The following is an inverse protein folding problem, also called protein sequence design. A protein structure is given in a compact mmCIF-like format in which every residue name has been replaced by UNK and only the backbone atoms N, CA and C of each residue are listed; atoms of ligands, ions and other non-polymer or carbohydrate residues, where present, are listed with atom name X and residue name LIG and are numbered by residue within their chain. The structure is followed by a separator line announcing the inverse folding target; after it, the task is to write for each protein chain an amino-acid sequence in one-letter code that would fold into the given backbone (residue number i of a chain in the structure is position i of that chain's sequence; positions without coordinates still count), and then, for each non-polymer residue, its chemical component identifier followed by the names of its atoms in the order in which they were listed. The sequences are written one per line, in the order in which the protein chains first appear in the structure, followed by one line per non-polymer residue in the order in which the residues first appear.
data_IF_691415611888
#
_entry.id   IF_691415611888
#
_cell.length_a   1.000
_cell.length_b   1.000
_cell.length_c   1.000
_cell.angle_alpha   90.00
_cell.angle_beta   90.00
_cell.angle_gamma   90.00
#
_symmetry.space_group_name_H-M   'P 1'
#
loop_
_entity.id
_entity.type
_entity.pdbx_description
1 polymer ?
#
# COMPACT_ATOMS: atom_id res chain seq x y z
N UNK A 1 26.86 -7.60 7.30
CA UNK A 1 25.21 -8.61 7.46
C UNK A 1 24.59 -7.65 8.23
N UNK A 2 23.37 -7.23 7.94
CA UNK A 2 22.65 -6.19 8.31
C UNK A 2 21.62 -7.29 9.10
N UNK A 3 21.41 -6.32 10.62
CA UNK A 3 20.77 -6.57 11.58
C UNK A 3 19.50 -7.83 11.02
N UNK A 4 18.77 -6.77 9.74
CA UNK A 4 17.62 -7.26 9.32
C UNK A 4 17.62 -8.72 8.59
N UNK A 5 18.88 -8.92 8.20
CA UNK A 5 18.79 -10.14 7.42
C UNK A 5 19.26 -10.96 8.38
N UNK A 6 19.79 -11.33 9.75
CA UNK A 6 19.94 -12.34 11.01
C UNK A 6 18.43 -12.20 11.14
N UNK A 7 17.42 -11.27 11.44
CA UNK A 7 16.34 -11.59 11.98
C UNK A 7 15.35 -12.21 10.52
N UNK A 8 15.69 -12.29 9.29
CA UNK A 8 15.11 -12.73 8.19
C UNK A 8 15.23 -14.28 8.05
N UNK A 9 16.72 -14.40 8.24
CA UNK A 9 17.54 -16.29 8.66
C UNK A 9 16.81 -16.25 9.77
N UNK A 10 16.78 -15.64 10.59
CA UNK A 10 16.19 -16.66 12.23
C UNK A 10 14.78 -16.68 11.69
N UNK A 11 14.11 -15.70 11.53
CA UNK A 11 12.71 -16.22 11.34
C UNK A 11 11.91 -17.28 10.21
N UNK A 12 13.05 -17.57 9.07
CA UNK A 12 12.97 -18.13 8.35
C UNK A 12 13.08 -19.81 9.08
N UNK A 13 14.34 -20.11 9.86
CA UNK A 13 14.21 -20.82 10.98
C UNK A 13 13.84 -21.52 11.51
N UNK A 14 13.15 -20.26 12.64
CA UNK A 14 11.73 -20.81 13.23
C UNK A 14 10.74 -20.87 13.26
N UNK A 15 9.91 -19.65 12.08
CA UNK A 15 8.65 -20.17 11.77
C UNK A 15 8.68 -21.00 10.60
N UNK A 16 9.20 -21.39 9.90
CA UNK A 16 9.07 -22.75 8.82
C UNK A 16 8.92 -24.31 9.41
N UNK A 17 9.43 -24.12 10.77
CA UNK A 17 8.47 -25.88 11.26
C UNK A 17 7.91 -25.39 11.94
N UNK A 18 7.25 -24.20 12.49
CA UNK A 18 5.60 -23.96 12.77
C UNK A 18 4.66 -23.93 11.97
N UNK A 19 5.08 -23.08 10.64
CA UNK A 19 4.43 -22.90 9.28
C UNK A 19 3.78 -24.80 8.63
N UNK A 20 4.97 -25.30 8.88
CA UNK A 20 4.79 -26.41 7.85
C UNK A 20 4.25 -27.54 8.61
N UNK A 21 4.09 -27.60 9.75
CA UNK A 21 3.40 -28.90 10.80
C UNK A 21 1.80 -28.77 10.86
N UNK A 22 1.12 -27.96 9.83
CA UNK A 22 -0.61 -27.48 10.44
C UNK A 22 -0.79 -28.00 9.00
N UNK A 23 -2.38 -28.56 9.49
CA UNK A 23 -2.90 -28.77 7.67
C UNK A 23 -3.53 -27.77 6.84
N UNK A 24 -3.97 -26.79 7.32
CA UNK A 24 -4.21 -25.43 6.89
C UNK A 24 -2.80 -24.59 6.27
N UNK A 25 -1.94 -24.97 6.52
CA UNK A 25 -0.33 -24.61 5.83
C UNK A 25 0.21 -25.26 4.70
N UNK A 26 -0.35 -24.86 3.53
CA UNK A 26 -0.05 -25.67 2.23
C UNK A 26 1.68 -25.17 1.70
N UNK A 27 2.17 -24.53 2.85
CA UNK A 27 3.69 -24.45 2.24
C UNK A 27 4.56 -25.74 1.70
N UNK A 28 4.42 -26.31 0.51
CA UNK A 28 5.17 -27.42 0.06
C UNK A 28 6.83 -27.43 0.48
N UNK A 29 7.28 -26.05 0.41
CA UNK A 29 8.47 -25.50 -0.19
C UNK A 29 8.95 -24.75 0.83
N UNK A 30 9.79 -24.21 1.53
CA UNK A 30 10.04 -23.11 2.42
C UNK A 30 10.02 -21.73 1.82
N UNK A 31 9.81 -20.87 2.70
CA UNK A 31 9.36 -19.54 1.85
C UNK A 31 10.85 -19.00 0.91
N UNK A 32 10.95 -18.20 0.28
CA UNK A 32 12.13 -17.17 -0.32
C UNK A 32 13.02 -16.53 1.06
N UNK A 33 11.55 -15.48 1.44
CA UNK A 33 11.56 -14.55 2.13
C UNK A 33 10.27 -14.16 2.46
N UNK A 34 10.82 -13.29 3.96
CA UNK A 34 9.45 -12.96 4.94
C UNK A 34 10.26 -11.75 5.83
N UNK A 35 8.90 -11.13 5.49
CA UNK A 35 9.08 -9.38 6.20
C UNK A 35 8.00 -9.17 7.53
N UNK A 36 8.57 -8.48 8.70
CA UNK A 36 7.07 -8.41 9.35
C UNK A 36 7.02 -6.92 8.92
N UNK A 37 5.39 -7.14 8.67
CA UNK A 37 4.77 -5.86 8.50
C UNK A 37 4.55 -4.91 9.26
N UNK A 38 3.53 -5.54 10.09
CA UNK A 38 2.73 -4.76 11.58
C UNK A 38 3.08 -5.51 12.86
N UNK A 39 3.16 -5.45 13.80
CA UNK A 39 2.69 -6.00 14.93
C UNK A 39 1.96 -5.13 15.86
N UNK A 40 1.30 -4.63 15.62
CA UNK A 40 0.15 -3.68 16.43
C UNK A 40 -1.07 -4.87 17.05
N UNK A 41 -1.26 -4.62 18.43
CA UNK A 41 -2.93 -4.82 19.04
C UNK A 41 -2.77 -6.43 18.76
N UNK A 42 -1.30 -6.86 19.29
CA UNK A 42 -1.29 -8.57 19.74
C UNK A 42 -1.32 -9.57 18.34
N UNK A 43 -1.43 -8.92 17.43
CA UNK A 43 -1.31 -9.74 16.25
C UNK A 43 0.12 -9.39 15.06
N UNK A 44 0.64 -10.36 14.32
CA UNK A 44 1.98 -10.40 13.87
C UNK A 44 1.20 -10.39 12.43
N UNK A 45 1.69 -8.86 11.34
CA UNK A 45 1.11 -8.91 10.15
C UNK A 45 2.38 -9.39 8.82
N UNK A 46 2.55 -10.18 8.43
CA UNK A 46 3.52 -10.81 7.51
C UNK A 46 3.29 -10.41 6.50
N UNK A 47 4.30 -10.30 5.63
CA UNK A 47 4.18 -10.34 4.43
C UNK A 47 5.92 -11.99 3.84
N UNK A 48 5.38 -12.79 3.34
CA UNK A 48 6.11 -14.12 3.00
C UNK A 48 5.71 -14.03 1.02
N UNK A 49 7.12 -14.65 0.49
CA UNK A 49 7.48 -14.96 -0.88
C UNK A 49 7.53 -16.23 -1.17
N UNK A 50 6.94 -16.75 -1.50
CA UNK A 50 6.89 -18.26 -2.12
C UNK A 50 7.77 -18.77 -3.14
N UNK A 51 8.65 -19.75 -2.91
CA UNK A 51 9.24 -20.30 -3.85
C UNK A 51 8.99 -19.82 -5.05
N UNK A 52 8.17 -19.82 -6.06
CA UNK A 52 7.44 -19.57 -7.27
C UNK A 52 7.68 -18.67 -7.67
N UNK A 53 7.28 -17.58 -6.58
CA UNK A 53 6.72 -15.97 -6.97
C UNK A 53 8.88 -15.44 -7.13
N UNK A 54 8.07 -14.35 -7.89
CA UNK A 54 9.61 -13.43 -8.28
C UNK A 54 9.47 -11.76 -8.25
N UNK A 55 8.09 -11.55 -8.17
CA UNK A 55 7.84 -10.42 -8.16
C UNK A 55 6.72 -9.75 -7.22
N UNK A 56 6.15 -10.91 -6.25
CA UNK A 56 4.73 -10.88 -4.99
C UNK A 56 5.31 -11.19 -4.19
N UNK A 57 4.59 -11.00 -3.15
CA UNK A 57 4.41 -11.34 -2.07
C UNK A 57 2.85 -11.81 -1.85
N UNK A 58 2.60 -12.87 -0.48
CA UNK A 58 1.47 -13.09 0.27
C UNK A 58 1.38 -12.16 1.36
N UNK A 59 0.40 -11.41 1.66
CA UNK A 59 0.54 -11.18 3.01
C UNK A 59 -0.26 -12.37 4.27
N UNK A 60 -0.03 -12.65 5.49
CA UNK A 60 -0.61 -13.05 6.48
C UNK A 60 -0.56 -12.48 7.51
N UNK A 61 -1.76 -12.77 8.14
CA UNK A 61 -2.11 -12.05 9.49
C UNK A 61 -2.10 -13.58 10.33
N UNK A 62 -1.64 -13.08 11.87
CA UNK A 62 -2.12 -14.21 13.06
C UNK A 62 -2.45 -14.03 14.03
N UNK A 63 -2.71 -15.36 14.34
CA UNK A 63 -3.76 -15.31 15.61
C UNK A 63 -3.19 -14.87 16.73
N UNK A 64 -3.85 -14.04 18.21
CA UNK A 64 -3.46 -13.09 18.49
C UNK A 64 -2.36 -13.45 20.28
N UNK A 65 -1.68 -14.74 19.81
CA UNK A 65 -0.70 -15.36 20.22
C UNK A 65 0.41 -15.38 19.01
N UNK A 66 0.23 -15.00 17.99
CA UNK A 66 1.45 -15.21 17.05
C UNK A 66 1.66 -16.28 16.64
N UNK A 67 1.13 -17.81 16.94
CA UNK A 67 1.22 -18.70 16.37
C UNK A 67 0.73 -19.79 15.23
N UNK A 68 -0.70 -19.07 14.84
CA UNK A 68 -0.98 -19.56 13.69
C UNK A 68 -1.43 -18.39 12.82
N UNK A 69 -1.25 -18.51 11.37
CA UNK A 69 -1.41 -17.53 10.69
C UNK A 69 -2.43 -18.30 9.40
N UNK A 70 -2.99 -16.72 8.87
CA UNK A 70 -3.95 -17.25 7.57
C UNK A 70 -3.24 -16.76 6.80
N UNK A 71 -3.62 -16.91 5.30
CA UNK A 71 -3.49 -15.67 4.10
C UNK A 71 -4.70 -14.77 4.03
N UNK A 72 -4.38 -13.53 4.24
CA UNK A 72 -5.28 -11.81 4.15
C UNK A 72 -4.65 -11.70 2.26
N UNK A 73 -4.18 -11.72 1.74
CA UNK A 73 -3.71 -10.99 0.31
C UNK A 73 -3.19 -11.54 -0.12
N UNK A 74 -3.55 -11.88 -1.81
CA UNK A 74 -2.64 -12.85 -2.36
C UNK A 74 -1.93 -11.84 -3.24
N UNK A 75 -0.79 -12.31 -4.16
CA UNK A 75 -0.03 -11.70 -4.85
C UNK A 75 0.36 -9.94 -5.07
N UNK A 76 0.92 -9.29 -4.05
CA UNK A 76 1.09 -8.04 -3.60
C UNK A 76 2.38 -7.72 -4.36
N UNK A 77 2.21 -6.59 -5.14
CA UNK A 77 3.14 -6.19 -5.85
C UNK A 77 4.59 -6.32 -4.66
N UNK A 78 5.70 -6.29 -5.83
CA UNK A 78 7.05 -5.91 -5.00
C UNK A 78 8.46 -6.05 -5.66
N UNK A 79 9.09 -5.41 -5.55
CA UNK A 79 9.99 -4.83 -6.03
C UNK A 79 11.33 -4.56 -5.62
N UNK A 80 12.56 -5.12 -6.15
CA UNK A 80 13.81 -5.20 -5.62
C UNK A 80 14.56 -3.67 -6.35
N UNK A 81 15.10 -2.97 -5.02
CA UNK A 81 15.65 -1.55 -5.09
C UNK A 81 17.14 -2.06 -4.46
N UNK A 82 17.76 -0.96 -5.87
CA UNK A 82 19.28 -1.00 -5.80
C UNK A 82 20.08 -1.54 -4.66
N UNK A 83 19.63 -1.62 -3.48
CA UNK A 83 20.16 -1.08 -2.47
C UNK A 83 20.08 -3.46 -1.71
N UNK A 84 19.75 -4.04 -2.28
CA UNK A 84 19.03 -5.34 -1.94
C UNK A 84 17.86 -5.47 -1.04
N UNK A 85 17.35 -4.21 -1.00
CA UNK A 85 16.07 -4.14 0.11
C UNK A 85 14.88 -4.76 -1.56
N UNK A 86 13.62 -5.14 -0.62
CA UNK A 86 12.91 -5.18 -1.53
C UNK A 86 11.89 -4.22 -0.62
N UNK A 87 11.10 -3.54 -1.55
CA UNK A 87 9.61 -2.84 -1.30
C UNK A 87 8.90 -3.82 -1.44
N UNK A 88 7.70 -3.93 -0.94
CA UNK A 88 6.31 -4.50 -0.37
C UNK A 88 5.26 -3.72 -0.65
N UNK A 89 4.59 -3.60 -1.75
CA UNK A 89 3.72 -2.31 -2.00
C UNK A 89 2.32 -2.29 -1.33
N UNK A 90 3.03 -2.22 0.00
CA UNK A 90 1.37 -1.79 1.13
C UNK A 90 1.96 -1.01 2.32
N UNK A 91 1.00 -0.58 2.60
CA UNK A 91 1.09 0.89 3.79
C UNK A 91 0.21 0.69 4.76
N UNK A 92 0.45 0.76 5.86
CA UNK A 92 -0.05 1.13 7.14
C UNK A 92 -0.81 2.60 7.38
N UNK A 93 -2.07 2.62 7.23
CA UNK A 93 -2.89 3.98 7.35
C UNK A 93 -2.41 4.62 8.65
N UNK A 94 -1.94 5.79 8.84
CA UNK A 94 -1.06 5.92 10.49
C UNK A 94 -2.42 6.95 10.77
N UNK A 95 -2.47 7.09 12.28
CA UNK A 95 -3.27 7.48 12.83
C UNK A 95 -4.51 6.64 12.91
N UNK A 96 -4.77 5.72 12.21
CA UNK A 96 -5.87 4.56 12.44
C UNK A 96 -5.56 3.47 12.05
N UNK A 97 -5.28 2.78 13.18
CA UNK A 97 -4.92 1.32 13.43
C UNK A 97 -5.77 0.17 12.81
N UNK A 98 -5.64 -0.79 12.20
CA UNK A 98 -6.52 -1.55 11.46
C UNK A 98 -6.73 -1.50 9.99
N UNK A 99 -6.36 0.21 9.60
CA UNK A 99 -6.50 0.14 7.99
C UNK A 99 -4.82 -0.03 7.54
N UNK A 100 -5.75 -0.67 6.32
CA UNK A 100 -3.93 -1.22 5.13
C UNK A 100 -4.31 -0.54 3.98
N UNK A 101 -3.31 -0.15 3.03
CA UNK A 101 -3.76 -0.14 1.91
C UNK A 101 -2.46 -1.14 0.94
N UNK A 102 -3.17 -1.74 -0.07
CA UNK A 102 -2.22 -2.74 -1.06
C UNK A 102 -2.27 -2.91 -2.28
N UNK A 103 -1.47 -2.69 -3.09
CA UNK A 103 -1.12 -2.91 -5.00
C UNK A 103 -0.98 -4.17 -4.78
N UNK A 104 -2.41 -5.24 -5.45
CA UNK A 104 -2.43 -6.77 -5.98
C UNK A 104 -2.26 -6.37 -7.81
N UNK A 105 -1.29 -7.45 -7.59
CA UNK A 105 -1.03 -7.39 -9.26
C UNK A 105 -1.26 -9.23 -9.59
N UNK A 106 -2.47 -8.93 -10.19
CA UNK A 106 -2.68 -10.19 -10.90
C UNK A 106 -3.03 -9.94 -12.67
N UNK A 107 -2.09 -11.31 -13.34
CA UNK A 107 -2.47 -11.21 -14.89
C UNK A 107 -1.61 -9.71 -15.65
N UNK A 108 -0.91 -9.60 -14.73
CA UNK A 108 0.25 -8.07 -15.36
C UNK A 108 -0.96 -6.70 -14.94
N UNK A 109 -1.87 -6.68 -14.33
CA UNK A 109 -2.94 -5.62 -13.62
C UNK A 109 -2.47 -5.30 -12.61
N UNK A 110 -2.38 -4.43 -12.26
CA UNK A 110 -1.96 -3.73 -10.61
C UNK A 110 -3.49 -3.18 -10.23
N UNK A 111 -3.56 -3.50 -9.22
CA UNK A 111 -5.24 -2.51 -8.41
C UNK A 111 -4.47 -2.29 -7.10
N UNK A 112 -5.37 -1.35 -6.72
CA UNK A 112 -4.84 -0.55 -5.45
C UNK A 112 -6.70 -1.30 -4.50
N UNK A 113 -5.83 -1.60 -3.36
CA UNK A 113 -7.25 -2.63 -2.43
C UNK A 113 -6.98 -2.01 -1.04
N UNK A 114 -8.26 -1.52 -0.39
CA UNK A 114 -7.87 -1.03 1.34
C UNK A 114 -8.89 -2.02 2.02
N UNK A 115 -8.02 -2.32 3.14
CA UNK A 115 -9.04 -2.98 4.26
C UNK A 115 -9.01 -2.16 5.41
N UNK A 116 -10.27 -2.19 6.41
CA UNK A 116 -10.84 -1.46 7.52
C UNK A 116 -10.41 -2.41 8.64
N UNK A 117 -10.49 -3.73 8.34
CA UNK A 117 -10.31 -5.23 9.55
C UNK A 117 -8.96 -5.90 9.52
N UNK A 118 -7.84 -4.95 9.43
CA UNK A 118 -6.33 -5.56 9.33
C UNK A 118 -5.88 -6.68 8.46
N UNK A 119 -6.90 -6.64 7.27
CA UNK A 119 -6.57 -7.82 6.10
C UNK A 119 -7.82 -8.53 5.98
N UNK A 120 -8.69 -8.51 6.73
CA UNK A 120 -9.49 -9.60 6.70
C UNK A 120 -10.60 -10.06 5.07
N UNK A 121 -11.19 -8.74 5.10
CA UNK A 121 -11.82 -8.30 3.87
C UNK A 121 -11.16 -6.82 3.26
N UNK A 122 -10.74 -7.23 1.91
CA UNK A 122 -9.90 -6.18 1.12
C UNK A 122 -11.05 -5.66 -0.12
N UNK A 123 -11.08 -4.32 -0.21
CA UNK A 123 -12.03 -3.69 -1.66
C UNK A 123 -11.39 -2.70 -2.13
N UNK A 124 -11.80 -2.44 -3.20
CA UNK A 124 -10.98 -1.61 -4.03
C UNK A 124 -11.66 -0.10 -3.98
N UNK A 125 -10.81 0.67 -4.11
CA UNK A 125 -11.38 2.06 -3.77
C UNK A 125 -12.17 3.17 -4.80
N UNK A 126 -13.07 3.54 -4.33
CA UNK A 126 -14.34 4.31 -4.62
C UNK A 126 -13.79 5.00 -5.50
N UNK A 127 -14.26 5.39 -7.20
CA UNK A 127 -13.77 6.71 -7.80
C UNK A 127 -14.41 7.45 -7.16
N UNK A 128 -14.05 9.08 -7.23
CA UNK A 128 -14.50 10.32 -7.04
C UNK A 128 -15.66 10.54 -7.82
N UNK A 129 -16.56 11.23 -7.55
CA UNK A 129 -18.12 11.15 -8.57
C UNK A 129 -17.62 12.95 -9.10
N UNK A 130 -17.10 13.65 -8.89
CA UNK A 130 -16.63 14.76 -9.60
C UNK A 130 -14.96 14.98 -9.73
N UNK A 131 -14.75 15.33 -11.01
CA UNK A 131 -12.90 16.22 -11.12
C UNK A 131 -12.70 17.41 -10.04
N UNK A 132 -11.53 17.82 -10.43
CA UNK A 132 -11.54 19.19 -10.10
C UNK A 132 -12.10 20.58 -10.54
N UNK A 133 -12.69 20.47 -11.68
CA UNK A 133 -13.61 20.88 -12.49
C UNK A 133 -15.37 20.71 -12.07
N UNK A 134 -15.45 19.83 -10.98
CA UNK A 134 -16.98 19.72 -11.04
C UNK A 134 -17.57 18.66 -11.75
N UNK A 135 -17.51 18.49 -13.09
CA UNK A 135 -17.68 17.73 -14.15
C UNK A 135 -17.70 16.07 -13.56
N UNK A 136 -18.81 15.58 -13.67
CA UNK A 136 -19.06 14.31 -13.64
C UNK A 136 -18.13 13.09 -14.02
N UNK A 137 -17.35 12.21 -13.06
CA UNK A 137 -16.62 11.52 -13.64
C UNK A 137 -17.06 10.44 -14.22
N UNK A 138 -16.79 9.84 -15.29
CA UNK A 138 -16.98 8.66 -15.86
C UNK A 138 -16.57 6.95 -16.05
N UNK A 139 -15.67 7.38 -14.63
CA UNK A 139 -15.13 5.82 -14.01
C UNK A 139 -16.37 5.52 -13.03
N UNK A 140 -16.78 3.90 -13.22
CA UNK A 140 -17.46 3.35 -12.65
C UNK A 140 -17.28 2.26 -12.56
N UNK A 141 -17.92 1.53 -10.91
CA UNK A 141 -17.64 -0.04 -11.16
C UNK A 141 -18.75 -0.46 -11.89
N UNK A 142 -18.29 -2.07 -12.35
CA UNK A 142 -17.36 -2.63 -11.79
C UNK A 142 -15.99 -2.47 -12.79
N UNK A 143 -15.89 -2.15 -13.62
CA UNK A 143 -14.98 -1.81 -14.31
C UNK A 143 -13.94 -0.83 -14.34
N UNK A 144 -14.37 -0.31 -13.31
CA UNK A 144 -13.34 1.52 -13.44
C UNK A 144 -13.17 1.84 -11.79
N UNK A 145 -12.24 1.75 -11.09
CA UNK A 145 -11.64 2.06 -9.96
C UNK A 145 -10.79 2.68 -9.48
N UNK A 146 -10.63 3.40 -8.29
CA UNK A 146 -9.26 4.49 -8.45
C UNK A 146 -7.83 3.30 -7.73
N UNK A 147 -6.96 3.97 -8.08
CA UNK A 147 -5.53 3.33 -7.75
C UNK A 147 -4.18 4.24 -7.84
N UNK A 148 -3.81 3.57 -6.73
CA UNK A 148 -2.79 5.01 -6.20
C UNK A 148 -1.53 4.17 -6.56
N UNK A 149 -0.45 5.17 -6.18
CA UNK A 149 0.74 4.62 -6.30
C UNK A 149 1.47 4.57 -4.39
N UNK A 150 1.52 4.06 -3.92
CA UNK A 150 1.81 3.94 -2.48
C UNK A 150 3.02 3.97 -2.16
N UNK A 151 3.97 3.10 -1.76
CA UNK A 151 5.14 3.52 -1.96
C UNK A 151 6.08 2.85 -3.27
N UNK A 152 5.62 2.95 -4.25
CA UNK A 152 6.66 2.91 -5.60
C UNK A 152 6.28 3.71 -6.84
N UNK A 153 6.91 4.74 -6.54
CA UNK A 153 7.11 5.58 -7.71
C UNK A 153 7.85 4.97 -9.06
N UNK A 154 6.93 4.45 -10.41
CA UNK A 154 7.74 3.90 -10.92
C UNK A 154 8.50 5.03 -11.74
N UNK A 155 8.41 6.36 -11.62
CA UNK A 155 9.30 7.40 -12.17
C UNK A 155 10.22 7.99 -10.99
N UNK A 156 12.14 7.68 -11.56
CA UNK A 156 12.82 8.54 -10.46
C UNK A 156 13.03 9.44 -10.16
N UNK A 157 12.31 10.11 -10.52
CA UNK A 157 12.38 11.70 -10.61
C UNK A 157 10.54 12.80 -10.06
N UNK A 158 9.93 11.72 -9.22
CA UNK A 158 8.89 12.27 -8.33
C UNK A 158 8.54 11.31 -7.20
N UNK A 159 8.37 12.13 -6.26
CA UNK A 159 8.23 11.38 -4.99
C UNK A 159 6.38 10.78 -4.89
N UNK A 160 6.45 9.94 -5.67
CA UNK A 160 4.83 9.22 -6.34
C UNK A 160 3.97 8.56 -4.55
N UNK A 161 4.07 9.22 -3.53
CA UNK A 161 3.85 8.16 -2.36
C UNK A 161 2.90 8.38 -2.04
N UNK A 162 1.95 7.85 -1.35
CA UNK A 162 0.46 8.44 -0.38
C UNK A 162 1.18 8.52 0.91
N UNK A 163 0.31 10.09 1.46
CA UNK A 163 1.09 10.46 2.42
C UNK A 163 -0.42 10.25 3.06
N UNK A 164 0.01 9.18 4.45
CA UNK A 164 -0.43 9.43 6.26
C UNK A 164 0.39 10.22 7.06
N UNK A 165 -0.59 10.82 7.97
CA UNK A 165 0.00 11.21 9.25
C UNK A 165 -0.63 10.85 10.43
N UNK A 166 -0.24 10.20 11.36
CA UNK A 166 -0.97 10.49 12.51
C UNK A 166 -1.34 11.39 13.41
N UNK A 167 -1.03 12.48 13.28
CA UNK A 167 -1.17 13.94 13.63
C UNK A 167 -2.79 14.54 13.03
N UNK A 168 -3.36 13.71 11.34
CA UNK A 168 -4.36 13.95 10.83
C UNK A 168 -5.14 12.66 10.56
N UNK A 169 -5.59 12.16 11.64
CA UNK A 169 -6.23 10.67 11.74
C UNK A 169 -7.40 10.86 10.50
N UNK A 170 -7.08 9.56 9.36
CA UNK A 170 -8.27 9.72 8.46
C UNK A 170 -8.49 10.78 7.09
N UNK A 171 -7.27 11.42 6.90
CA UNK A 171 -6.35 12.04 6.07
C UNK A 171 -5.49 11.12 5.48
N UNK A 172 -5.69 10.67 3.81
CA UNK A 172 -5.21 9.80 3.37
C UNK A 172 -4.78 11.19 1.66
N UNK A 173 -3.61 11.21 1.38
CA UNK A 173 -3.76 11.83 0.23
C UNK A 173 -2.59 11.15 -0.70
N UNK A 174 -2.57 11.07 -2.20
CA UNK A 174 -0.97 10.53 -2.63
C UNK A 174 -2.17 10.15 -4.80
N UNK A 175 -0.76 10.30 -4.85
CA UNK A 175 -0.67 10.22 -6.66
C UNK A 175 -1.56 8.98 -7.18
N UNK A 176 -2.29 8.97 -8.43
CA UNK A 176 -2.71 7.75 -8.85
C UNK A 176 -3.52 8.46 -10.00
N UNK A 177 -4.65 7.20 -10.72
CA UNK A 177 -5.04 7.11 -11.61
C UNK A 177 -6.75 6.46 -11.70
N UNK A 178 -7.45 7.08 -12.66
CA UNK A 178 -9.02 6.17 -12.43
C UNK A 178 -8.47 5.54 -13.62
N UNK A 179 -9.20 3.94 -13.23
CA UNK A 179 -9.08 3.12 -14.96
C UNK A 179 -9.59 1.67 -13.74
N UNK A 180 -9.19 0.85 -14.86
CA UNK A 180 -9.22 -0.99 -14.34
C UNK A 180 -7.56 -1.41 -13.98
N UNK A 181 -6.89 -0.57 -13.84
CA UNK A 181 -5.71 -0.74 -12.86
C UNK A 181 -4.54 0.34 -13.09
N UNK A 182 -3.58 0.32 -12.19
CA UNK A 182 -2.19 1.49 -12.07
C UNK A 182 -1.25 1.56 -13.28
N UNK A 183 -1.02 2.85 -13.59
CA UNK A 183 -0.54 3.18 -14.71
C UNK A 183 0.68 4.25 -14.32
N UNK A 184 1.49 4.06 -15.08
CA UNK A 184 3.13 4.93 -14.74
C UNK A 184 2.76 5.95 -15.24
N UNK A 185 2.02 6.40 -16.33
CA UNK A 185 2.37 7.82 -17.38
C UNK A 185 1.33 9.16 -16.79
N UNK A 186 0.62 8.48 -15.61
CA UNK A 186 -1.00 9.50 -15.58
C UNK A 186 -1.17 9.54 -13.96
N UNK A 187 -0.61 10.51 -13.34
CA UNK A 187 -0.53 10.77 -12.21
C UNK A 187 -1.08 11.51 -11.83
N UNK A 188 -2.36 11.85 -11.25
CA UNK A 188 -3.53 12.83 -10.36
C UNK A 188 -3.44 12.74 -9.00
N UNK A 189 -3.66 13.67 -8.35
CA UNK A 189 -3.45 13.91 -6.49
C UNK A 189 -5.25 13.56 -6.29
N UNK A 190 -5.10 12.97 -5.43
CA UNK A 190 -6.52 12.07 -4.76
C UNK A 190 -6.38 12.56 -3.40
N UNK A 191 -7.33 13.10 -2.36
CA UNK A 191 -7.42 13.36 -1.19
C UNK A 191 -8.81 12.43 -0.34
N UNK A 192 -8.39 11.98 0.53
CA UNK A 192 -9.84 11.45 1.52
C UNK A 192 -9.58 12.15 2.81
N UNK A 193 -10.69 12.36 3.32
CA UNK A 193 -10.65 12.86 4.70
C UNK A 193 -11.55 12.20 6.13
N UNK A 194 -12.01 10.91 5.55
CA UNK A 194 -13.23 9.84 5.56
C UNK A 194 -12.72 8.30 5.55
N UNK A 195 -11.14 8.16 5.70
CA UNK A 195 -10.49 7.17 5.56
C UNK A 195 -10.44 6.43 4.66
N UNK A 196 -10.84 6.58 3.49
CA UNK A 196 -11.12 6.07 2.00
C UNK A 196 -12.34 5.90 1.35
N UNK A 197 -13.06 6.19 2.56
CA UNK A 197 -14.91 5.95 1.72
C UNK A 197 -14.92 7.08 0.97
N UNK A 198 -14.51 8.19 0.88
CA UNK A 198 -15.33 8.79 -0.31
C UNK A 198 -13.64 9.94 -0.82
N UNK A 199 -13.31 9.70 -1.77
CA UNK A 199 -12.39 10.04 -2.78
C UNK A 199 -12.75 11.65 -3.21
N UNK A 200 -11.55 12.66 -3.44
CA UNK A 200 -11.72 13.48 -4.39
C UNK A 200 -10.54 13.65 -4.95
N UNK A 201 -10.65 14.27 -6.35
CA UNK A 201 -9.24 14.68 -7.21
C UNK A 201 -9.03 16.46 -6.70
N UNK A 202 -7.86 16.57 -6.52
CA UNK A 202 -7.52 17.77 -5.95
C UNK A 202 -6.32 18.55 -7.50
N UNK A 203 -5.27 18.05 -7.77
CA UNK A 203 -4.41 17.88 -8.69
C UNK A 203 -4.21 16.89 -9.85
N UNK A 204 -3.93 18.01 -11.16
CA UNK A 204 -4.12 16.87 -12.13
C UNK A 204 -2.04 16.36 -11.97
N UNK A 205 -1.65 17.14 -11.65
CA UNK A 205 -0.31 16.41 -11.28
C UNK A 205 0.45 16.06 -9.69
N UNK A 206 1.65 15.83 -9.73
CA UNK A 206 1.92 15.89 -8.35
C UNK A 206 2.83 16.57 -7.49
N UNK A 207 2.06 16.75 -6.60
CA UNK A 207 3.00 18.18 -5.40
C UNK A 207 2.91 17.33 -3.88
N UNK A 208 4.26 17.63 -3.59
CA UNK A 208 4.85 17.60 -2.21
C UNK A 208 3.54 18.40 -0.98
N UNK A 209 3.26 17.48 -0.57
CA UNK A 209 2.33 17.63 0.77
C UNK A 209 2.99 17.64 1.79
N UNK A 210 2.34 18.68 2.64
CA UNK A 210 2.48 19.39 3.90
C UNK A 210 1.51 19.42 4.46
N UNK A 211 1.65 18.60 5.91
CA UNK A 211 0.13 18.73 6.90
C UNK A 211 0.72 19.80 8.25
N UNK A 212 -0.02 20.69 8.03
CA UNK A 212 0.11 21.58 9.52
C UNK A 212 -1.01 21.60 10.37
N UNK A 213 -0.74 22.03 11.34
CA UNK A 213 -1.81 21.81 12.77
C UNK A 213 -2.82 20.70 12.89
N UNK A 214 -2.26 19.74 12.78
CA UNK A 214 -2.94 18.42 13.05
C UNK A 214 -3.98 18.17 11.70
N UNK A 215 -3.66 18.40 10.71
CA UNK A 215 -4.00 18.67 9.45
C UNK A 215 -5.37 19.61 8.87
N UNK A 216 -5.38 20.47 9.31
CA UNK A 216 -6.20 21.50 9.30
C UNK A 216 -6.00 22.62 8.45
N UNK A 217 -4.33 22.24 8.05
CA UNK A 217 -3.77 23.05 6.98
C UNK A 217 -2.73 22.08 6.08
N UNK A 218 -3.55 22.04 5.11
CA UNK A 218 -2.31 21.14 3.92
C UNK A 218 -2.29 22.50 2.81
N UNK A 219 -0.76 22.26 3.07
CA UNK A 219 0.05 23.07 1.89
C UNK A 219 0.52 21.95 0.90
N UNK A 220 0.59 22.39 -0.63
CA UNK A 220 0.83 21.67 -1.46
C UNK A 220 2.23 22.72 -2.28
N UNK A 221 2.91 21.69 -2.78
CA UNK A 221 3.82 22.54 -3.81
C UNK A 221 4.05 21.26 -5.01
N UNK A 222 4.07 22.31 -6.52
CA UNK A 222 3.91 21.69 -7.34
C UNK A 222 5.51 20.87 -7.44
N UNK A 223 5.84 19.27 -7.74
CA UNK A 223 6.87 18.47 -7.95
C UNK A 223 7.38 18.71 -9.11
N UNK A 224 8.12 19.46 -9.06
CA UNK A 224 8.61 19.85 -11.11
C UNK A 224 10.37 20.43 -10.69
N UNK A 225 11.03 19.95 -11.72
CA UNK A 225 12.48 20.03 -12.34
C UNK A 225 12.52 21.86 -12.77
N UNK A 226 11.87 22.48 -12.31
CA UNK A 226 11.74 23.75 -13.21
C UNK A 226 11.42 25.05 -11.88
N UNK A 227 12.12 25.66 -11.55
CA UNK A 227 11.87 26.63 -10.61
C UNK A 227 10.56 27.32 -10.62
N UNK A 228 10.37 27.04 -9.23
CA UNK A 228 8.68 27.79 -9.19
C UNK A 228 8.43 28.99 -8.09
N UNK A 229 7.78 30.15 -8.35
CA UNK A 229 7.89 30.90 -7.70
C UNK A 229 6.49 30.91 -6.44
N UNK A 230 5.30 30.08 -6.66
CA UNK A 230 4.12 29.98 -6.47
C UNK A 230 4.05 29.15 -5.49
N UNK A 231 3.60 29.03 -4.41
CA UNK A 231 2.71 28.36 -3.53
C UNK A 231 1.51 28.65 -3.23
N UNK A 232 0.76 27.27 -3.96
CA UNK A 232 -1.17 26.99 -3.68
C UNK A 232 -1.77 26.69 -2.32
#
# INVERSE_FOLDING_TARGET
MSMRRLLSKVLTSLLFPLLSLHPFFHLSLPPQDVHIVSTDENQVFLALQEWYQTDSYNLYQSDPHGVYYSIVLENVRSAKQPEESVLIDILEVRGIKGVFLANQKVDGKVRTLITYNKGRDWEPLTPPTTDMNGKPVSCKSPDCHLHLHLRWADNPYVSGTVHTKDSAPGLIMGAGNLGSQLVEYKEEMYITSDCGKTWRQVFEEEHHILYLDHGGVIVAIKDTSIPLKILK
#
